data_IF_505415922171
#
_entry.id   IF_505415922171
#
_cell.length_a   1.000
_cell.length_b   1.000
_cell.length_c   1.000
_cell.angle_alpha   90.00
_cell.angle_beta   90.00
_cell.angle_gamma   90.00
#
_symmetry.space_group_name_H-M   'P 1'
#
loop_
_entity.id
_entity.type
_entity.pdbx_description
1 polymer ?
#
# COMPACT_ATOMS: atom_id res chain seq x y z
N UNK A 1 4.75 21.85 -59.98
CA UNK A 1 3.76 20.50 -59.49
C UNK A 1 4.71 19.64 -58.50
N UNK A 2 5.62 19.23 -58.97
CA UNK A 2 6.54 18.12 -58.08
C UNK A 2 6.76 18.91 -56.59
N UNK A 3 7.06 20.27 -56.58
CA UNK A 3 7.90 21.12 -55.47
C UNK A 3 6.78 20.50 -54.43
N UNK A 4 5.38 21.14 -54.92
CA UNK A 4 4.36 20.60 -53.99
C UNK A 4 4.36 19.67 -53.35
N UNK A 5 4.06 18.14 -53.90
CA UNK A 5 4.12 16.89 -53.78
C UNK A 5 5.21 16.51 -52.80
N UNK A 6 6.60 17.02 -52.72
CA UNK A 6 7.82 16.88 -52.23
C UNK A 6 7.40 17.76 -50.53
N UNK A 7 6.85 18.75 -50.71
CA UNK A 7 6.36 19.04 -49.37
C UNK A 7 5.73 18.89 -48.75
N UNK A 8 4.29 18.34 -49.31
CA UNK A 8 3.03 17.25 -48.73
C UNK A 8 3.91 15.57 -47.72
N UNK A 9 5.07 15.34 -48.16
CA UNK A 9 5.31 14.05 -48.07
C UNK A 9 6.14 13.86 -46.80
N UNK A 10 6.86 15.42 -47.22
CA UNK A 10 7.74 15.68 -45.84
C UNK A 10 6.84 15.71 -44.35
N UNK A 11 6.10 16.81 -45.19
CA UNK A 11 4.38 16.93 -43.84
C UNK A 11 3.86 15.55 -43.17
N UNK A 12 4.01 14.19 -44.12
CA UNK A 12 3.36 13.61 -43.66
C UNK A 12 4.10 12.43 -42.63
N UNK A 13 5.08 12.79 -43.47
CA UNK A 13 6.72 12.00 -42.54
C UNK A 13 6.65 12.15 -41.40
N UNK A 14 6.90 13.40 -41.49
CA UNK A 14 7.32 14.43 -39.96
C UNK A 14 6.20 14.30 -38.89
N UNK A 15 5.07 14.06 -39.35
CA UNK A 15 3.82 13.85 -38.63
C UNK A 15 3.57 12.51 -37.92
N UNK A 16 4.01 10.81 -39.14
CA UNK A 16 4.21 9.93 -38.34
C UNK A 16 5.50 9.68 -37.62
N UNK A 17 6.43 10.55 -37.62
CA UNK A 17 7.20 10.59 -36.21
C UNK A 17 6.93 10.54 -35.29
N UNK A 18 6.59 11.95 -35.54
CA UNK A 18 6.12 12.74 -34.35
C UNK A 18 4.58 11.70 -33.27
N UNK A 19 4.12 11.30 -34.47
CA UNK A 19 2.92 9.92 -33.59
C UNK A 19 3.85 8.65 -32.90
N UNK A 20 4.01 8.17 -34.00
CA UNK A 20 5.12 7.41 -33.54
C UNK A 20 6.24 7.89 -32.20
N UNK A 21 6.83 8.81 -32.10
CA UNK A 21 7.16 9.09 -30.69
C UNK A 21 6.83 9.01 -29.37
N UNK A 22 5.73 9.64 -29.88
CA UNK A 22 4.34 9.85 -28.74
C UNK A 22 3.90 8.15 -27.89
N UNK A 23 3.82 7.78 -28.96
CA UNK A 23 3.41 6.19 -28.33
C UNK A 23 4.63 4.93 -27.95
N UNK A 24 6.34 5.30 -28.41
CA UNK A 24 7.21 5.38 -27.78
C UNK A 24 7.66 5.33 -26.50
N UNK A 25 6.81 6.58 -25.69
CA UNK A 25 7.42 7.12 -24.23
C UNK A 25 6.91 6.42 -23.45
N UNK A 26 8.06 5.59 -22.88
CA UNK A 26 7.98 4.74 -21.84
C UNK A 26 7.72 5.40 -20.41
N UNK A 27 6.73 5.24 -20.16
CA UNK A 27 6.83 5.97 -18.82
C UNK A 27 7.79 4.94 -17.54
N UNK A 28 8.46 6.14 -17.27
CA UNK A 28 9.83 5.43 -17.08
C UNK A 28 9.45 5.69 -14.90
N UNK A 29 8.58 4.37 -14.31
CA UNK A 29 8.45 3.92 -13.20
C UNK A 29 9.63 4.21 -12.10
N UNK A 30 10.53 4.73 -12.52
CA UNK A 30 11.42 4.23 -11.66
C UNK A 30 11.61 5.16 -10.55
N UNK A 31 11.13 5.79 -9.99
CA UNK A 31 10.72 6.12 -8.61
C UNK A 31 9.18 6.43 -7.83
N UNK A 32 8.46 5.53 -8.64
CA UNK A 32 7.03 5.09 -7.70
C UNK A 32 6.97 3.67 -7.22
N UNK A 33 6.80 4.04 -5.81
CA UNK A 33 6.68 2.76 -5.26
C UNK A 33 4.65 1.76 -5.55
N UNK A 34 4.65 0.66 -5.79
CA UNK A 34 3.19 0.44 -5.45
C UNK A 34 2.20 0.91 -4.50
N UNK A 35 2.92 1.84 -3.85
CA UNK A 35 2.21 1.69 -2.50
C UNK A 35 1.72 3.55 -2.31
N UNK A 36 0.45 3.94 -1.94
CA UNK A 36 0.39 5.38 -2.12
C UNK A 36 1.25 5.69 -0.41
N UNK A 37 1.87 7.12 -0.10
CA UNK A 37 2.29 7.65 0.72
C UNK A 37 3.32 6.60 1.00
N UNK A 38 4.10 5.79 0.36
CA UNK A 38 5.23 5.38 0.71
C UNK A 38 6.72 5.40 -0.27
N UNK A 39 7.37 6.65 0.47
CA UNK A 39 8.46 7.23 -0.81
C UNK A 39 9.31 5.69 -1.62
N UNK A 40 9.94 5.91 -2.55
CA UNK A 40 10.57 4.93 -3.33
C UNK A 40 12.71 4.27 -2.67
N UNK A 41 12.50 5.86 -1.81
CA UNK A 41 13.90 5.23 -0.68
C UNK A 41 13.31 5.16 0.83
N UNK A 42 12.14 4.89 0.88
CA UNK A 42 11.65 4.64 1.92
C UNK A 42 13.20 3.31 3.03
N UNK A 43 13.24 3.58 4.19
CA UNK A 43 14.31 2.40 4.46
C UNK A 43 13.82 1.19 5.18
N UNK A 44 11.81 1.58 5.57
CA UNK A 44 11.37 -0.11 5.63
C UNK A 44 10.82 -0.49 4.35
N UNK A 45 10.70 -1.84 4.40
CA UNK A 45 9.73 -2.99 3.55
C UNK A 45 8.43 -3.18 3.31
N UNK A 46 8.01 -3.00 2.64
CA UNK A 46 6.67 -2.93 2.23
C UNK A 46 5.98 -4.18 1.66
N UNK A 47 5.40 -4.81 2.26
CA UNK A 47 4.79 -6.21 1.30
C UNK A 47 3.01 -5.40 0.35
N UNK A 48 3.12 -5.74 -0.75
CA UNK A 48 1.87 -5.72 -1.81
C UNK A 48 1.07 -7.13 -1.34
N UNK A 49 0.03 -6.98 -1.21
CA UNK A 49 -1.25 -8.27 -1.15
C UNK A 49 -2.51 -8.05 -1.29
N UNK A 50 -3.23 -8.26 -2.14
CA UNK A 50 -4.75 -8.08 -2.29
C UNK A 50 -5.27 -6.63 -2.56
N UNK A 51 -4.42 -5.66 -3.38
CA UNK A 51 -4.64 -4.27 -3.46
C UNK A 51 -4.19 -3.58 -2.15
N UNK A 52 -3.11 -4.14 -1.47
CA UNK A 52 -3.01 -3.95 -0.32
C UNK A 52 -1.49 -3.50 -0.02
N UNK A 53 -0.91 -2.11 0.53
CA UNK A 53 0.09 -2.21 0.74
C UNK A 53 0.18 -1.90 2.54
N UNK A 54 1.36 -3.21 2.88
CA UNK A 54 1.41 -2.92 4.36
C UNK A 54 3.37 -2.75 4.29
N UNK A 55 3.09 -1.95 5.20
CA UNK A 55 4.35 -1.37 5.66
C UNK A 55 5.06 -1.36 6.68
N UNK A 56 5.91 -2.26 6.72
CA UNK A 56 6.37 -2.57 8.07
C UNK A 56 7.36 -1.93 8.64
N UNK A 57 7.29 -0.67 9.81
CA UNK A 57 8.21 0.40 10.41
C UNK A 57 8.66 -0.40 11.73
N UNK A 58 10.00 0.18 12.00
CA UNK A 58 10.57 -0.62 13.05
C UNK A 58 11.52 0.33 13.92
N UNK A 59 9.90 0.97 14.20
CA UNK A 59 10.32 1.79 15.64
C UNK A 59 9.23 1.56 16.93
N UNK A 60 9.71 1.21 18.02
CA UNK A 60 9.08 1.03 19.18
C UNK A 60 8.81 2.32 20.18
N UNK A 61 7.16 1.84 19.18
CA UNK A 61 6.00 3.12 20.04
C UNK A 61 4.99 2.50 20.67
N UNK A 62 4.10 3.06 21.45
CA UNK A 62 2.60 2.61 21.60
C UNK A 62 1.92 1.95 20.71
N UNK A 63 1.02 1.21 20.90
CA UNK A 63 -0.14 1.22 19.43
C UNK A 63 -0.76 2.54 19.05
N UNK A 64 -1.15 3.48 20.45
CA UNK A 64 -2.17 4.53 19.96
C UNK A 64 -1.20 5.59 19.33
N UNK A 65 0.09 5.47 19.59
CA UNK A 65 1.25 6.39 18.75
C UNK A 65 1.22 5.72 17.40
N UNK A 66 1.17 4.48 17.05
CA UNK A 66 1.67 3.88 15.89
C UNK A 66 0.16 3.53 14.81
N UNK A 67 -1.18 3.36 15.46
CA UNK A 67 -1.96 4.12 14.92
C UNK A 67 -2.24 5.72 14.54
N UNK A 68 -1.84 6.45 15.14
CA UNK A 68 -1.65 7.86 15.07
C UNK A 68 -0.70 8.22 13.70
N UNK A 69 0.62 7.54 14.03
CA UNK A 69 1.73 7.71 12.64
C UNK A 69 1.08 7.11 11.58
N UNK A 70 0.14 6.14 11.45
CA UNK A 70 -0.52 5.81 10.30
C UNK A 70 -1.03 6.27 10.02
N UNK A 71 -2.26 7.27 10.56
CA UNK A 71 -2.90 8.36 10.05
C UNK A 71 -2.24 9.36 9.29
N UNK A 72 -0.89 9.97 9.83
CA UNK A 72 -0.66 11.17 9.18
C UNK A 72 -0.16 10.61 8.19
N UNK A 73 -0.22 9.30 7.72
CA UNK A 73 0.61 9.18 6.43
C UNK A 73 -0.65 9.05 5.60
N UNK A 74 -2.33 9.00 5.96
CA UNK A 74 -3.16 8.82 4.90
C UNK A 74 -2.96 6.95 5.23
N UNK A 75 -2.75 6.27 6.30
CA UNK A 75 -3.15 5.12 6.29
C UNK A 75 -3.80 5.06 7.52
N UNK A 76 -3.93 3.34 7.39
CA UNK A 76 -4.31 2.50 8.98
C UNK A 76 -3.22 1.71 9.94
N UNK A 77 -3.40 1.38 10.95
CA UNK A 77 -2.51 0.14 10.97
C UNK A 77 -2.99 -1.00 10.74
N UNK A 78 -2.72 -2.06 10.24
CA UNK A 78 -2.99 -2.82 9.47
C UNK A 78 -4.18 -3.70 9.93
N UNK A 79 -5.10 -4.00 8.91
CA UNK A 79 -5.93 -5.28 9.26
C UNK A 79 -5.66 -6.49 8.37
N UNK A 80 -5.30 -7.92 9.70
CA UNK A 80 -5.29 -8.24 8.62
C UNK A 80 -6.43 -9.56 8.51
N UNK A 81 -6.92 -9.49 7.28
CA UNK A 81 -7.68 -10.14 6.48
C UNK A 81 -8.11 -11.37 6.59
N UNK A 82 -6.60 -12.20 5.83
CA UNK A 82 -6.70 -13.54 5.67
C UNK A 82 -5.45 -13.92 6.53
N UNK A 83 -5.50 -15.64 6.42
CA UNK A 83 -4.53 -16.46 6.81
C UNK A 83 -3.10 -16.15 5.47
N UNK A 84 -3.27 -15.93 3.96
CA UNK A 84 -2.08 -15.48 2.96
C UNK A 84 -1.68 -14.04 3.59
N UNK A 85 -2.38 -13.03 4.02
CA UNK A 85 -1.70 -11.88 3.93
C UNK A 85 -0.81 -12.12 5.27
N UNK A 86 -1.55 -12.72 6.61
CA UNK A 86 -0.51 -12.81 8.08
C UNK A 86 0.30 -13.56 7.47
N UNK A 87 0.36 -14.48 6.39
CA UNK A 87 2.06 -15.34 6.27
C UNK A 87 3.02 -14.43 5.43
N UNK A 88 2.34 -14.08 4.55
CA UNK A 88 3.48 -12.88 4.01
C UNK A 88 3.91 -11.75 4.84
N UNK A 89 3.13 -11.37 5.62
CA UNK A 89 3.72 -9.82 6.50
C UNK A 89 5.09 -10.82 7.39
N UNK A 90 4.17 -12.21 8.17
CA UNK A 90 4.71 -12.72 8.99
C UNK A 90 6.86 -13.10 8.28
N UNK A 91 6.46 -13.93 6.90
CA UNK A 91 7.72 -14.58 6.42
C UNK A 91 8.66 -13.10 6.04
N UNK A 92 7.95 -11.81 5.85
CA UNK A 92 8.83 -10.72 5.52
C UNK A 92 9.65 -10.31 6.62
N UNK A 93 8.47 -10.27 7.69
CA UNK A 93 9.02 -9.69 9.27
C UNK A 93 10.60 -10.71 9.49
N UNK A 94 10.09 -11.91 9.37
CA UNK A 94 11.24 -13.17 9.93
C UNK A 94 12.77 -13.04 8.96
N UNK A 95 11.95 -13.03 7.33
CA UNK A 95 13.34 -12.63 6.89
C UNK A 95 13.98 -11.28 6.72
N UNK A 96 13.94 -10.18 7.20
CA UNK A 96 14.43 -9.19 7.68
C UNK A 96 14.88 -9.78 9.43
N UNK A 97 14.78 -9.56 9.89
CA UNK A 97 15.17 -10.28 11.47
C UNK A 97 16.70 -11.21 11.28
N UNK A 98 16.31 -12.57 10.02
CA UNK A 98 17.65 -13.30 10.32
C UNK A 98 18.43 -12.25 9.13
N UNK A 99 18.36 -11.53 8.55
CA UNK A 99 19.28 -10.62 7.74
C UNK A 99 19.81 -9.45 8.20
N UNK A 100 19.47 -9.21 9.57
CA UNK A 100 19.93 -8.56 10.36
C UNK A 100 19.68 -6.80 10.01
N UNK A 101 18.15 -6.90 9.22
CA UNK A 101 18.11 -5.51 8.98
C UNK A 101 16.61 -5.22 9.27
N UNK A 102 16.00 -5.69 10.88
CA UNK A 102 14.86 -5.16 11.70
C UNK A 102 15.34 -5.84 12.89
N UNK A 103 15.40 -5.17 13.84
CA UNK A 103 15.76 -5.20 15.38
C UNK A 103 14.63 -5.21 15.84
N UNK A 104 13.56 -6.56 15.54
CA UNK A 104 12.33 -6.39 15.49
C UNK A 104 11.50 -7.44 16.05
N UNK A 105 11.10 -7.55 17.38
CA UNK A 105 10.68 -9.64 17.55
C UNK A 105 8.71 -9.46 17.32
N UNK A 106 8.02 -8.26 17.28
CA UNK A 106 6.44 -8.00 17.33
C UNK A 106 6.28 -7.00 16.64
N UNK A 107 5.39 -7.14 16.03
CA UNK A 107 4.80 -5.76 14.80
C UNK A 107 3.52 -5.82 15.65
N UNK A 108 3.01 -4.03 16.21
CA UNK A 108 1.26 -3.48 16.34
C UNK A 108 0.23 -4.34 14.88
N UNK A 109 -0.45 -4.74 15.00
CA UNK A 109 -1.72 -4.24 14.41
C UNK A 109 -2.77 -3.41 14.37
N UNK A 110 -3.82 -3.32 13.69
CA UNK A 110 -4.89 -2.45 13.85
C UNK A 110 -5.98 -2.69 14.76
N UNK A 111 -5.47 -4.08 15.37
CA UNK A 111 -6.74 -5.27 15.92
C UNK A 111 -6.51 -4.44 17.16
N UNK A 112 -7.81 -3.77 18.46
CA UNK A 112 -8.11 -4.12 19.48
C UNK A 112 -9.48 -5.40 20.22
N UNK A 113 -9.26 -5.66 21.13
CA UNK A 113 -9.95 -6.88 21.96
C UNK A 113 -10.13 -5.90 23.86
N UNK A 114 -11.59 -6.23 23.86
CA UNK A 114 -11.81 -5.65 25.18
C UNK A 114 -11.91 -6.47 26.30
N UNK A 115 -12.44 -7.71 26.05
CA UNK A 115 -12.38 -8.75 27.09
C UNK A 115 -12.00 -10.39 26.02
N UNK A 116 -12.27 -11.67 26.69
CA UNK A 116 -11.75 -12.39 26.06
C UNK A 116 -12.33 -12.99 24.86
N UNK A 117 -13.82 -12.59 25.20
CA UNK A 117 -14.47 -13.06 24.35
C UNK A 117 -15.69 -12.49 23.46
N UNK A 118 -15.18 -10.84 24.00
CA UNK A 118 -15.39 -10.01 22.63
C UNK A 118 -14.80 -9.96 21.71
N UNK A 119 -15.23 -10.08 20.06
CA UNK A 119 -14.83 -9.69 19.17
C UNK A 119 -13.78 -8.72 18.98
N UNK A 120 -13.08 -9.02 17.98
CA UNK A 120 -11.79 -7.83 17.61
C UNK A 120 -12.26 -6.50 17.05
N UNK A 121 -12.04 -5.22 17.55
CA UNK A 121 -12.48 -4.26 16.87
C UNK A 121 -11.31 -3.80 16.66
N UNK A 122 -10.93 -3.35 15.22
CA UNK A 122 -10.24 -3.24 13.79
C UNK A 122 -10.20 -1.83 13.85
N UNK A 123 -9.28 -0.61 13.44
CA UNK A 123 -9.11 0.23 13.10
C UNK A 123 -9.72 0.55 11.61
N UNK A 124 -10.35 1.54 10.68
CA UNK A 124 -11.19 1.48 10.16
C UNK A 124 -10.46 1.24 8.80
N UNK A 125 -11.24 0.12 7.99
CA UNK A 125 -10.31 0.17 6.65
C UNK A 125 -9.96 1.05 5.86
N UNK A 126 -9.08 0.93 5.09
CA UNK A 126 -8.82 2.38 4.27
C UNK A 126 -9.54 3.07 3.29
N UNK A 127 -10.53 2.04 3.10
CA UNK A 127 -11.86 2.30 1.72
C UNK A 127 -13.21 2.61 2.28
N UNK A 128 -12.97 2.50 3.93
CA UNK A 128 -14.26 3.00 4.54
C UNK A 128 -15.53 1.67 4.78
N UNK A 129 -14.71 0.16 4.22
CA UNK A 129 -15.83 -0.71 4.24
C UNK A 129 -15.57 -1.41 5.94
N UNK A 130 -16.71 -1.68 6.51
CA UNK A 130 -16.86 -2.88 7.54
C UNK A 130 -16.14 -4.08 7.36
N UNK A 131 -15.69 -3.95 8.46
CA UNK A 131 -15.07 -6.01 8.48
C UNK A 131 -16.33 -6.49 9.23
N UNK A 132 -16.44 -7.86 8.35
CA UNK A 132 -17.69 -8.80 8.46
C UNK A 132 -16.58 -10.30 8.72
N UNK A 133 -16.79 -10.69 9.72
CA UNK A 133 -16.41 -12.06 9.93
C UNK A 133 -15.25 -12.05 9.94
N UNK A 134 -14.19 -11.24 11.00
CA UNK A 134 -12.57 -11.12 10.73
C UNK A 134 -12.37 -12.08 10.59
N UNK A 135 -10.73 -12.49 10.02
CA UNK A 135 -9.97 -13.74 10.01
C UNK A 135 -9.20 -13.47 11.95
N UNK A 136 -9.24 -14.51 12.30
CA UNK A 136 -8.40 -14.43 13.54
C UNK A 136 -7.15 -15.36 13.26
N UNK A 137 -5.65 -15.04 14.30
CA UNK A 137 -5.17 -15.91 14.27
C UNK A 137 -3.95 -15.75 15.72
N UNK A 138 -5.18 -15.74 16.82
CA UNK A 138 -4.24 -15.75 18.27
C UNK A 138 -3.47 -16.83 18.57
N UNK A 139 -2.41 -16.58 19.23
CA UNK A 139 -1.25 -17.63 19.89
C UNK A 139 -2.47 -18.64 21.00
N UNK A 140 -2.18 -19.95 21.51
CA UNK A 140 -2.30 -20.48 22.20
C UNK A 140 -2.70 -19.52 23.84
N UNK A 141 -3.90 -19.38 24.39
CA UNK A 141 -4.21 -18.72 25.37
C UNK A 141 -4.39 -17.18 24.84
N UNK A 142 -4.74 -16.76 23.66
CA UNK A 142 -5.02 -15.19 23.70
C UNK A 142 -6.68 -15.40 23.02
N UNK A 143 -7.10 -14.24 23.38
CA UNK A 143 -6.14 -12.59 24.12
C UNK A 143 -6.11 -12.95 25.25
N UNK A 144 -5.29 -12.54 26.03
CA UNK A 144 -5.38 -12.00 27.81
C UNK A 144 -5.78 -10.61 27.47
N UNK A 145 -6.95 -10.55 27.23
CA UNK A 145 -7.50 -9.16 27.66
C UNK A 145 -8.15 -8.60 28.83
N UNK A 146 -7.14 -7.77 29.59
CA UNK A 146 -7.95 -6.43 31.21
C UNK A 146 -8.05 -5.43 30.59
N UNK A 147 -9.22 -4.84 30.69
CA UNK A 147 -8.85 -3.45 30.58
C UNK A 147 -8.34 -2.70 29.38
N UNK A 148 -7.16 -2.02 29.34
CA UNK A 148 -5.67 -1.55 28.07
C UNK A 148 -5.14 -2.16 28.08
N UNK A 149 -5.06 -3.51 28.36
CA UNK A 149 -4.26 -4.52 27.71
C UNK A 149 -4.64 -4.97 26.77
N UNK A 150 -5.51 -4.81 25.57
CA UNK A 150 -6.19 -5.42 24.29
C UNK A 150 -5.89 -5.13 23.08
N UNK A 151 -4.26 -4.79 22.93
CA UNK A 151 -3.99 -4.05 21.52
C UNK A 151 -3.38 -5.34 20.86
N UNK A 152 -3.54 -5.76 19.47
CA UNK A 152 -2.65 -6.64 18.72
C UNK A 152 -1.07 -6.63 18.64
N UNK A 153 -0.69 -7.20 18.96
CA UNK A 153 0.75 -7.66 18.48
C UNK A 153 1.03 -9.10 17.26
N UNK A 154 1.43 -9.07 16.08
CA UNK A 154 1.46 -9.93 15.17
C UNK A 154 3.05 -10.29 15.67
N UNK A 155 2.97 -11.76 16.16
CA UNK A 155 4.77 -13.01 16.20
C UNK A 155 4.55 -13.12 14.75
N UNK A 156 5.89 -12.61 14.24
CA UNK A 156 6.14 -13.16 13.03
C UNK A 156 6.82 -14.54 12.61
N UNK A 157 7.54 -14.81 14.20
CA UNK A 157 8.10 -16.11 13.71
C UNK A 157 6.95 -17.63 13.98
N UNK A 158 5.55 -17.56 15.01
CA UNK A 158 4.33 -18.27 15.12
C UNK A 158 2.98 -17.79 14.32
N UNK A 159 3.48 -16.78 12.86
CA UNK A 159 2.50 -16.18 12.53
C UNK A 159 1.23 -15.93 13.44
N UNK A 160 1.48 -15.66 14.67
CA UNK A 160 0.04 -15.86 15.51
C UNK A 160 -0.16 -14.51 16.00
N UNK A 161 -1.21 -13.87 16.85
CA UNK A 161 -1.01 -12.85 17.56
C UNK A 161 -1.25 -12.94 19.25
N UNK A 162 -0.69 -11.80 19.33
CA UNK A 162 -1.14 -11.86 21.07
C UNK A 162 -1.77 -10.42 21.50
N UNK A 163 -2.08 -10.24 23.21
CA UNK A 163 -2.56 -8.96 23.21
C UNK A 163 -1.65 -8.16 24.26
N UNK A 164 -1.29 -6.73 24.11
CA UNK A 164 -0.37 -6.22 25.31
C UNK A 164 -1.22 -5.10 25.76
N UNK A 165 -0.26 -4.05 26.28
CA UNK A 165 -0.95 -2.43 26.73
C UNK A 165 -0.64 -1.73 25.52
N UNK A 166 -1.93 -0.83 25.19
CA UNK A 166 -2.21 -0.38 24.14
C UNK A 166 -1.45 1.03 24.40
N UNK A 167 -0.90 1.72 25.28
CA UNK A 167 0.22 2.49 26.04
C UNK A 167 1.32 2.67 26.03
N UNK A 168 2.13 1.16 26.24
CA UNK A 168 3.70 1.10 26.65
C UNK A 168 4.45 1.20 25.35
N UNK A 169 5.21 2.17 25.02
CA UNK A 169 6.44 1.60 24.21
C UNK A 169 7.33 0.33 24.38
N UNK A 170 7.21 -0.76 24.05
CA UNK A 170 7.86 -1.81 24.29
C UNK A 170 8.88 -2.42 23.45
N UNK A 171 9.97 -2.53 23.91
CA UNK A 171 11.77 -2.79 22.95
C UNK A 171 11.68 -3.68 22.09
N UNK A 172 12.02 -3.88 21.04
CA UNK A 172 11.93 -4.54 20.16
C UNK A 172 10.42 -5.00 19.43
N UNK A 173 9.62 -3.85 19.55
CA UNK A 173 8.38 -3.75 18.63
C UNK A 173 8.99 -2.46 17.78
N UNK A 174 7.86 -3.83 16.49
CA UNK A 174 7.45 -1.98 15.16
C UNK A 174 6.08 -2.47 14.95
N UNK A 175 5.33 -1.77 13.80
CA UNK A 175 4.38 -1.67 13.58
C UNK A 175 4.56 -1.80 11.98
N UNK A 176 2.75 -2.24 11.56
CA UNK A 176 2.41 -2.68 10.28
C UNK A 176 1.49 -1.42 10.27
N UNK A 177 1.57 -0.64 9.19
CA UNK A 177 0.68 0.57 8.05
C UNK A 177 0.39 -0.64 7.22
N UNK A 178 -1.37 -0.15 6.90
CA UNK A 178 -1.79 -0.23 5.65
C UNK A 178 -1.88 1.35 4.97
N UNK A 179 -1.77 0.66 3.79
CA UNK A 179 -1.75 1.68 2.79
C UNK A 179 -2.46 1.64 1.74
N UNK A 180 -3.11 2.29 0.65
CA UNK A 180 -4.07 2.33 -0.61
C UNK A 180 -2.52 1.98 -1.71
N UNK A 181 -2.81 1.10 -2.82
CA UNK A 181 -2.13 1.07 -3.63
C UNK A 181 -1.72 2.44 -4.56
N UNK A 182 -0.98 2.68 -5.20
CA UNK A 182 -0.50 4.04 -5.93
C UNK A 182 -1.09 3.91 -7.48
N UNK A 183 -2.07 4.50 -7.92
CA UNK A 183 -3.13 4.13 -9.50
C UNK A 183 -4.29 3.50 -9.42
N UNK A 184 -5.10 3.71 -7.56
CA UNK A 184 -6.47 2.70 -7.33
C UNK A 184 -7.52 4.10 -7.74
N UNK A 185 -7.22 5.29 -8.30
CA UNK A 185 -7.98 6.31 -8.95
C UNK A 185 -7.62 7.52 -9.82
N UNK A 186 -6.31 7.49 -9.49
CA UNK A 186 -5.22 8.51 -10.82
C UNK A 186 -5.01 7.53 -12.45
N UNK A 187 -4.84 6.73 -12.57
CA UNK A 187 -4.49 5.87 -13.98
C UNK A 187 -5.91 5.63 -14.54
N UNK A 188 -7.35 5.74 -14.01
CA UNK A 188 -7.98 6.04 -14.65
C UNK A 188 -8.23 7.49 -15.34
N UNK A 189 -7.99 8.39 -14.15
CA UNK A 189 -8.12 9.80 -14.82
C UNK A 189 -7.18 10.41 -15.96
N UNK A 190 -5.94 9.62 -15.44
CA UNK A 190 -4.45 9.86 -16.72
C UNK A 190 -4.87 9.20 -18.17
N UNK A 191 -5.72 8.39 -17.82
CA UNK A 191 -5.76 7.59 -19.06
C UNK A 191 -6.89 7.84 -19.67
N UNK A 192 -8.21 8.34 -19.22
CA UNK A 192 -9.28 9.09 -20.13
C UNK A 192 -9.17 10.80 -20.38
N UNK A 193 -8.09 11.14 -19.67
CA UNK A 193 -8.03 12.22 -20.22
C UNK A 193 -6.68 12.32 -21.08
N UNK A 194 -5.87 11.39 -21.53
CA UNK A 194 -4.80 11.17 -22.86
C UNK A 194 -5.95 10.87 -23.95
N UNK A 195 -6.75 9.71 -23.34
CA UNK A 195 -7.68 9.12 -25.01
C UNK A 195 -8.65 10.60 -25.45
N UNK A 196 -9.14 11.31 -24.50
CA UNK A 196 -9.80 12.09 -24.68
C UNK A 196 -9.09 14.10 -25.41
N UNK A 197 -7.83 14.21 -24.78
CA UNK A 197 -6.94 14.95 -25.73
C UNK A 197 -6.43 14.37 -27.11
N UNK A 198 -6.21 13.10 -27.30
CA UNK A 198 -5.85 12.39 -28.60
C UNK A 198 -7.47 12.57 -29.02
N UNK A 199 -8.08 11.78 -28.89
CA UNK A 199 -9.68 11.98 -29.60
C UNK A 199 -10.17 13.36 -30.12
N UNK A 200 -9.50 14.85 -29.50
CA UNK A 200 -9.79 15.87 -30.07
C UNK A 200 -8.93 16.51 -30.61
N UNK A 201 -8.01 16.29 -31.01
CA UNK A 201 -6.73 16.82 -31.36
C UNK A 201 -7.08 15.59 -32.90
N UNK A 202 -7.06 14.63 -33.31
CA UNK A 202 -7.57 14.01 -34.21
C UNK A 202 -8.63 14.55 -34.76
N UNK A 203 -10.26 15.17 -33.95
CA UNK A 203 -11.28 15.55 -34.81
C UNK A 203 -10.53 16.97 -35.48
N UNK A 204 -10.16 17.65 -34.42
CA UNK A 204 -9.67 19.06 -35.17
C UNK A 204 -9.32 18.87 -36.22
N UNK A 205 -7.52 18.28 -36.43
CA UNK A 205 -6.97 17.76 -37.34
C UNK A 205 -7.43 17.48 -38.80
N UNK A 206 -8.49 16.75 -38.72
CA UNK A 206 -9.16 16.21 -39.62
C UNK A 206 -10.22 16.75 -40.25
N UNK A 207 -11.13 18.17 -39.87
CA UNK A 207 -11.93 19.38 -40.15
C UNK A 207 -10.69 20.38 -41.15
N UNK A 208 -9.47 20.04 -40.81
CA UNK A 208 -8.53 21.17 -41.46
C UNK A 208 -8.00 20.58 -43.01
N UNK A 209 -8.60 19.65 -43.87
CA UNK A 209 -8.58 18.96 -44.76
C UNK A 209 -9.35 19.39 -46.00
#
# INVERSE_FOLDING_TARGET
MEHMLREASTMVLISLVLVLAMFTSTVNCRGYSKCANVKANDPYQVVFKNNRCYHMVQDSISWNDAASACRARNGTLAIIRNSETNNKISQRATSLDSNDRANVSFYWIGGKVQTAEAAITWERDINGVAIVNPFTAYALNEPLSSGDRGCLLLDPGEKSWATDFCQVAMELTGYVCEYKPNGSESNLRAGMSKLLVTFLLTVVLGHMV
#
